data_IF_077782397529
#
_entry.id   IF_077782397529
#
_cell.length_a   1.000
_cell.length_b   1.000
_cell.length_c   1.000
_cell.angle_alpha   90.00
_cell.angle_beta   90.00
_cell.angle_gamma   90.00
#
_symmetry.space_group_name_H-M   'P 1'
#
loop_
_entity.id
_entity.type
_entity.pdbx_description
1 polymer ?
#
# COMPACT_ATOMS: atom_id res chain seq x y z
N UNK A 1 69.49 10.16 30.05
CA UNK A 1 69.83 11.34 30.63
C UNK A 1 70.43 12.27 29.87
N UNK A 2 70.03 13.83 29.94
CA UNK A 2 70.28 14.84 29.10
C UNK A 2 70.09 14.67 27.82
N UNK A 3 69.17 15.24 27.09
CA UNK A 3 68.56 16.52 26.85
C UNK A 3 69.58 17.22 25.42
N UNK A 4 68.45 17.84 24.54
CA UNK A 4 68.34 19.00 24.22
C UNK A 4 67.15 19.51 22.74
N UNK A 5 66.67 20.38 23.00
CA UNK A 5 65.57 21.16 22.38
C UNK A 5 66.28 21.97 21.30
N UNK A 6 66.16 21.83 20.28
CA UNK A 6 66.00 23.04 19.54
C UNK A 6 64.84 23.67 19.23
N UNK A 7 64.18 25.13 18.86
CA UNK A 7 63.63 26.11 18.49
C UNK A 7 63.41 26.56 16.95
N UNK A 8 63.20 25.84 16.21
CA UNK A 8 63.20 27.11 14.97
C UNK A 8 61.88 27.90 14.75
N UNK A 9 62.63 28.88 14.26
CA UNK A 9 61.12 30.30 14.59
C UNK A 9 61.15 30.26 12.78
N UNK A 10 59.79 30.13 12.72
CA UNK A 10 59.11 30.70 10.98
C UNK A 10 58.83 31.90 10.72
N UNK A 11 59.54 32.27 10.11
CA UNK A 11 59.54 33.81 9.15
C UNK A 11 58.12 33.94 8.12
N UNK A 12 56.93 34.76 8.30
CA UNK A 12 55.94 34.45 7.61
C UNK A 12 56.56 35.46 6.29
N UNK A 13 55.96 35.04 5.21
CA UNK A 13 55.80 35.57 3.99
C UNK A 13 54.67 35.70 3.65
N UNK A 14 54.06 37.20 3.48
CA UNK A 14 52.41 37.70 2.77
C UNK A 14 52.68 37.18 0.97
N UNK A 15 52.14 36.54 0.92
CA UNK A 15 51.65 36.64 -1.00
C UNK A 15 50.21 36.72 -0.61
N UNK A 16 50.13 37.98 -1.67
CA UNK A 16 48.84 38.58 -1.95
C UNK A 16 48.47 38.09 -3.13
N UNK A 17 47.23 37.45 -3.02
CA UNK A 17 46.29 36.69 -4.18
C UNK A 17 45.05 37.73 -4.88
N UNK A 18 45.22 38.14 -6.05
CA UNK A 18 43.99 39.39 -6.14
C UNK A 18 42.99 38.23 -6.15
N UNK A 19 41.74 39.05 -5.94
CA UNK A 19 40.18 38.95 -5.83
C UNK A 19 39.90 39.18 -6.94
N UNK A 20 39.53 38.27 -7.85
CA UNK A 20 38.66 38.06 -8.63
C UNK A 20 37.14 37.46 -8.48
N UNK A 21 36.04 38.47 -8.66
CA UNK A 21 34.72 37.70 -8.12
C UNK A 21 34.25 36.86 -9.37
N UNK A 22 33.98 35.62 -8.66
CA UNK A 22 32.33 35.12 -8.17
C UNK A 22 31.29 35.41 -9.30
N UNK A 23 30.81 34.30 -10.30
CA UNK A 23 29.85 33.68 -10.34
C UNK A 23 29.38 32.49 -11.38
N UNK A 24 29.76 31.25 -10.58
CA UNK A 24 29.91 30.39 -11.25
C UNK A 24 28.89 29.75 -10.32
N UNK A 25 27.69 29.92 -10.72
CA UNK A 25 26.19 28.55 -9.82
C UNK A 25 26.72 27.39 -9.71
N UNK A 26 27.20 26.99 -8.99
CA UNK A 26 27.08 25.17 -9.03
C UNK A 26 26.05 24.89 -9.35
N UNK A 27 26.24 23.72 -10.57
CA UNK A 27 24.44 23.45 -10.45
C UNK A 27 24.47 22.30 -9.52
N UNK A 28 23.36 22.41 -9.29
CA UNK A 28 22.70 21.75 -8.41
C UNK A 28 22.87 20.48 -8.44
N UNK A 29 23.43 20.03 -7.98
CA UNK A 29 23.89 18.02 -8.06
C UNK A 29 22.51 17.24 -7.54
N UNK A 30 21.42 17.23 -7.94
CA UNK A 30 20.80 16.72 -7.20
C UNK A 30 20.82 14.56 -7.06
N UNK A 31 21.57 14.52 -6.31
CA UNK A 31 22.60 13.11 -5.91
C UNK A 31 21.02 12.67 -5.99
N UNK A 32 20.83 11.53 -7.22
CA UNK A 32 19.57 10.86 -6.98
C UNK A 32 20.02 9.47 -6.81
N UNK A 33 19.78 9.59 -5.14
CA UNK A 33 20.08 8.49 -4.29
C UNK A 33 18.74 7.21 -5.02
N UNK A 34 19.48 6.34 -5.04
CA UNK A 34 18.38 5.41 -5.35
C UNK A 34 17.38 4.53 -4.47
N UNK A 35 16.58 4.80 -4.17
CA UNK A 35 15.67 3.72 -3.19
C UNK A 35 15.75 2.56 -2.83
N UNK A 36 16.06 2.41 -1.46
CA UNK A 36 16.50 1.15 -1.24
C UNK A 36 15.37 0.23 -0.51
N UNK A 37 14.35 -0.76 -0.62
CA UNK A 37 13.58 -1.15 0.09
C UNK A 37 13.79 -1.37 1.52
N UNK A 38 12.40 -0.64 2.35
CA UNK A 38 12.56 -0.61 3.75
C UNK A 38 14.12 0.30 4.83
N UNK A 39 15.31 1.10 3.76
CA UNK A 39 16.72 1.62 4.23
C UNK A 39 16.09 3.09 3.63
N UNK A 40 15.52 3.56 3.28
CA UNK A 40 15.55 4.62 2.45
C UNK A 40 15.09 6.44 3.35
N UNK A 41 15.98 6.79 3.39
CA UNK A 41 15.65 8.22 4.41
C UNK A 41 14.33 9.02 3.79
N UNK A 42 13.28 9.30 4.86
CA UNK A 42 12.52 10.56 4.54
C UNK A 42 12.77 11.46 4.10
N UNK A 43 11.51 12.25 2.91
CA UNK A 43 12.19 13.55 2.29
C UNK A 43 11.93 14.28 3.57
N UNK A 44 12.69 15.21 3.93
CA UNK A 44 12.20 16.51 4.97
C UNK A 44 11.89 17.66 4.33
N UNK A 45 10.82 18.06 5.17
CA UNK A 45 9.79 19.07 4.48
C UNK A 45 9.53 20.08 5.52
N UNK A 46 9.09 21.01 5.14
CA UNK A 46 8.28 22.09 6.17
C UNK A 46 7.09 22.48 5.47
N UNK A 47 6.34 22.86 6.27
CA UNK A 47 4.94 22.94 6.42
C UNK A 47 4.33 24.07 6.85
N UNK A 48 3.87 25.03 6.30
CA UNK A 48 3.50 26.24 7.17
C UNK A 48 2.33 26.77 6.37
N UNK A 49 1.65 27.77 6.88
CA UNK A 49 0.28 28.40 6.77
C UNK A 49 -1.11 27.62 6.32
N UNK A 50 -0.81 26.39 6.32
CA UNK A 50 -1.97 25.52 6.22
C UNK A 50 -2.21 24.88 7.84
N UNK A 51 -3.81 24.95 8.53
CA UNK A 51 -4.42 24.63 9.62
C UNK A 51 -5.54 24.09 9.54
N UNK A 52 -6.36 23.61 10.94
CA UNK A 52 -7.40 22.44 10.39
C UNK A 52 -7.21 21.21 9.96
N UNK A 53 -8.30 21.32 9.16
CA UNK A 53 -8.30 20.40 8.17
C UNK A 53 -7.46 20.18 6.99
N UNK A 54 -7.20 20.56 6.06
CA UNK A 54 -5.75 21.20 5.03
C UNK A 54 -4.44 20.42 5.94
N UNK A 55 -3.97 20.99 6.96
CA UNK A 55 -2.96 20.81 7.67
C UNK A 55 -3.06 19.31 7.88
N UNK A 56 -4.01 18.64 8.77
CA UNK A 56 -4.08 17.00 9.04
C UNK A 56 -4.22 16.55 7.28
N UNK A 57 -4.55 16.72 6.09
CA UNK A 57 -4.38 16.14 5.36
C UNK A 57 -2.99 15.53 4.84
N UNK A 58 -2.02 17.11 4.34
CA UNK A 58 -1.03 17.16 4.39
C UNK A 58 -0.05 16.29 4.85
N UNK A 59 -0.27 16.47 6.28
CA UNK A 59 0.78 15.73 6.96
C UNK A 59 0.26 14.04 6.94
N UNK A 60 -0.29 13.72 7.03
CA UNK A 60 -0.81 12.01 6.53
C UNK A 60 -0.79 11.83 5.09
N UNK A 61 -0.45 12.68 4.26
CA UNK A 61 -0.74 12.40 3.11
C UNK A 61 1.40 12.07 2.61
N UNK A 62 1.70 12.63 2.86
CA UNK A 62 3.15 13.30 2.81
C UNK A 62 3.86 12.10 3.82
N UNK A 63 3.75 11.79 4.59
CA UNK A 63 3.86 11.24 5.74
C UNK A 63 3.54 9.60 5.36
N UNK A 64 2.80 8.74 4.93
CA UNK A 64 2.90 7.63 4.18
C UNK A 64 3.83 7.61 2.34
N UNK A 65 3.73 8.21 2.20
CA UNK A 65 4.09 8.57 1.04
C UNK A 65 6.20 9.37 0.77
N UNK A 66 7.00 8.71 1.88
CA UNK A 66 7.91 8.98 2.00
C UNK A 66 8.74 10.26 2.86
N UNK A 67 7.69 11.11 3.35
CA UNK A 67 8.16 12.32 3.87
C UNK A 67 8.14 12.97 5.19
N UNK A 68 8.93 13.57 5.83
CA UNK A 68 9.12 13.70 6.95
C UNK A 68 8.60 15.45 7.40
N UNK A 69 7.59 16.16 8.07
CA UNK A 69 7.59 17.39 8.42
C UNK A 69 8.76 17.82 9.36
N UNK A 70 9.58 18.49 9.18
CA UNK A 70 10.64 19.23 10.27
C UNK A 70 10.42 20.78 10.28
N UNK A 71 10.93 21.59 11.25
CA UNK A 71 11.48 22.67 11.84
C UNK A 71 11.94 23.67 9.96
N UNK A 72 11.83 24.33 9.47
CA UNK A 72 12.50 25.07 8.60
C UNK A 72 13.73 25.09 8.17
N UNK A 73 14.42 25.09 9.46
CA UNK A 73 16.01 25.08 9.24
C UNK A 73 16.47 23.41 9.38
N UNK A 74 15.55 22.41 9.50
CA UNK A 74 15.95 21.34 9.14
C UNK A 74 15.19 20.78 7.61
N UNK A 75 14.51 21.68 6.93
CA UNK A 75 13.65 21.32 5.96
C UNK A 75 14.22 21.10 4.39
N UNK A 76 14.63 20.14 3.75
CA UNK A 76 15.24 20.39 2.31
C UNK A 76 14.09 21.01 1.44
N UNK A 77 13.03 20.80 1.56
CA UNK A 77 11.83 21.32 0.57
C UNK A 77 11.11 22.45 1.59
N UNK A 78 10.55 23.60 1.16
CA UNK A 78 9.73 24.07 2.01
C UNK A 78 8.16 24.38 1.19
N UNK A 79 7.26 23.80 1.85
CA UNK A 79 5.79 24.19 1.29
C UNK A 79 5.37 25.15 2.07
N UNK A 80 4.79 26.22 1.61
CA UNK A 80 4.29 27.30 2.16
C UNK A 80 3.01 27.68 1.41
N UNK A 81 1.70 28.16 2.21
CA UNK A 81 0.47 28.20 1.14
C UNK A 81 -0.57 28.67 2.38
N UNK A 82 -2.00 28.29 2.45
CA UNK A 82 -2.92 28.87 2.44
C UNK A 82 -3.77 27.61 2.50
N UNK A 83 -4.97 27.71 3.57
CA UNK A 83 -6.47 27.38 3.81
C UNK A 83 -7.64 28.02 3.73
N UNK A 84 -7.61 29.49 3.55
CA UNK A 84 -8.78 30.20 4.65
C UNK A 84 -9.87 30.29 2.98
N UNK A 85 -9.78 30.07 2.01
CA UNK A 85 -10.94 30.29 0.97
C UNK A 85 -10.52 29.13 0.03
N UNK A 86 -9.36 28.86 -0.27
CA UNK A 86 -8.88 27.56 -0.97
C UNK A 86 -7.81 27.35 -0.36
N UNK A 87 -7.40 25.79 -0.81
CA UNK A 87 -6.00 25.24 -0.48
C UNK A 87 -5.31 25.54 -1.80
N UNK A 88 -4.04 26.73 -1.21
CA UNK A 88 -3.09 27.10 -2.32
C UNK A 88 -1.68 27.09 -1.35
N UNK A 89 -0.62 26.51 -2.04
CA UNK A 89 0.29 27.26 -1.80
C UNK A 89 1.39 27.00 -3.10
N UNK A 90 2.70 27.06 -2.35
CA UNK A 90 4.04 26.87 -2.77
C UNK A 90 5.17 25.89 -2.57
N UNK A 91 5.91 25.03 -3.07
CA UNK A 91 6.68 24.10 -2.93
C UNK A 91 8.08 25.19 -3.18
N UNK A 92 9.21 25.57 -2.30
CA UNK A 92 10.68 25.54 -3.03
C UNK A 92 11.62 24.50 -2.44
N UNK A 93 12.52 24.48 -3.13
CA UNK A 93 14.08 23.59 -2.81
C UNK A 93 14.91 24.98 -3.38
N UNK A 94 15.82 25.57 -1.86
CA UNK A 94 16.59 26.40 -1.77
C UNK A 94 15.53 27.81 -2.14
N UNK A 95 16.19 28.70 -3.06
CA UNK A 95 15.72 30.07 -4.06
C UNK A 95 14.64 29.59 -4.99
N UNK A 96 13.95 28.10 -5.55
CA UNK A 96 13.61 28.00 -6.44
C UNK A 96 12.60 27.07 -6.36
N UNK A 97 11.30 28.13 -6.75
CA UNK A 97 10.11 27.57 -6.58
C UNK A 97 9.97 26.82 -7.58
N UNK A 98 9.56 25.38 -7.11
CA UNK A 98 9.56 24.08 -7.63
C UNK A 98 8.06 23.84 -8.50
N UNK A 99 6.87 24.39 -7.37
CA UNK A 99 5.37 24.09 -7.68
C UNK A 99 5.00 25.42 -7.12
N UNK A 100 3.46 25.79 -8.05
CA UNK A 100 2.96 26.92 -7.26
C UNK A 100 1.87 25.96 -8.20
N UNK A 101 0.75 26.17 -7.14
CA UNK A 101 -0.90 25.68 -7.27
C UNK A 101 -1.88 26.26 -6.36
N UNK A 102 -3.26 26.72 -6.74
CA UNK A 102 -4.15 26.49 -6.15
C UNK A 102 -5.55 25.70 -6.83
N UNK A 103 -5.89 24.83 -6.03
CA UNK A 103 -7.23 24.31 -6.24
C UNK A 103 -8.55 24.69 -5.71
N UNK A 104 -9.45 25.00 -6.69
CA UNK A 104 -10.73 25.14 -6.60
C UNK A 104 -11.73 24.15 -7.04
N UNK A 105 -12.72 24.13 -6.06
CA UNK A 105 -14.04 23.30 -6.06
C UNK A 105 -13.65 22.16 -4.82
N UNK A 106 -14.69 21.44 -5.13
CA UNK A 106 -14.83 20.43 -3.64
C UNK A 106 -14.75 20.64 -2.46
N UNK A 107 -14.13 19.92 -1.25
CA UNK A 107 -14.12 20.57 -0.25
C UNK A 107 -12.45 20.54 0.41
N UNK A 108 -11.99 21.02 1.43
CA UNK A 108 -10.65 21.87 1.99
C UNK A 108 -10.00 19.94 1.96
N UNK A 109 -10.89 18.89 1.98
CA UNK A 109 -9.65 17.51 1.97
C UNK A 109 -9.29 17.27 0.88
N UNK A 110 -10.40 17.19 -0.44
CA UNK A 110 -9.98 16.86 -1.76
C UNK A 110 -9.13 17.83 -2.24
N UNK A 111 -9.51 19.25 -1.74
CA UNK A 111 -8.51 20.01 -2.43
C UNK A 111 -6.61 19.91 -1.57
N UNK A 112 -6.45 19.72 -0.71
CA UNK A 112 -5.44 19.26 0.32
C UNK A 112 -4.40 17.85 -0.47
N UNK A 113 -5.65 16.71 -0.87
CA UNK A 113 -5.34 15.35 -0.95
C UNK A 113 -4.54 15.68 -2.68
N UNK A 114 -5.64 17.08 -3.12
CA UNK A 114 -4.91 16.91 -4.98
C UNK A 114 -3.18 18.03 -4.34
N UNK A 115 -3.46 18.46 -3.36
CA UNK A 115 -2.13 19.59 -3.34
C UNK A 115 -0.82 18.36 -2.91
N UNK A 116 -0.90 17.80 -2.05
CA UNK A 116 -0.53 16.36 -1.42
C UNK A 116 0.52 15.98 -2.47
N UNK A 117 -0.70 15.63 -3.59
CA UNK A 117 -0.42 14.50 -4.68
C UNK A 117 0.75 15.09 -5.94
N UNK A 118 0.33 17.24 -5.93
CA UNK A 118 1.49 17.92 -6.80
C UNK A 118 2.59 18.23 -6.14
N UNK A 119 2.59 17.90 -4.77
CA UNK A 119 4.26 18.13 -4.27
C UNK A 119 5.17 16.72 -4.16
N UNK A 120 4.42 15.65 -4.05
CA UNK A 120 4.74 14.33 -4.20
C UNK A 120 5.36 14.05 -5.84
N UNK A 121 5.03 14.64 -6.54
CA UNK A 121 5.04 14.55 -7.96
C UNK A 121 6.30 15.34 -8.22
N UNK A 122 6.05 16.62 -7.77
CA UNK A 122 6.96 17.73 -7.93
C UNK A 122 8.74 17.47 -7.60
N UNK A 123 8.57 16.79 -6.05
CA UNK A 123 9.63 16.59 -5.73
C UNK A 123 10.09 15.16 -6.03
N UNK A 124 9.58 13.75 -6.50
CA UNK A 124 9.62 12.74 -6.44
C UNK A 124 9.47 12.27 -8.11
N UNK A 125 9.04 13.23 -8.84
CA UNK A 125 8.95 12.33 -9.74
C UNK A 125 7.66 11.36 -10.28
N UNK A 126 6.94 11.06 -9.23
CA UNK A 126 6.57 9.79 -9.09
C UNK A 126 4.80 10.28 -9.15
N UNK A 127 3.74 9.52 -9.57
CA UNK A 127 2.21 9.49 -8.98
C UNK A 127 1.88 9.14 -6.94
N UNK A 128 1.33 10.40 -6.96
CA UNK A 128 1.28 10.02 -5.37
C UNK A 128 -0.31 8.86 -5.26
N UNK A 129 -0.39 9.24 -3.93
CA UNK A 129 -1.80 8.20 -3.52
C UNK A 129 -2.88 8.71 -3.39
N UNK A 130 -3.00 10.35 -3.32
CA UNK A 130 -4.23 11.07 -2.87
C UNK A 130 -5.04 10.79 -3.51
N UNK A 131 -4.93 11.02 -4.86
CA UNK A 131 -5.67 11.43 -6.19
C UNK A 131 -5.56 10.13 -7.17
N UNK A 132 -6.71 9.05 -7.46
CA UNK A 132 -6.83 8.22 -8.21
C UNK A 132 -7.82 8.48 -9.48
N UNK A 133 -7.47 8.77 -10.78
CA UNK A 133 -8.61 9.14 -11.89
C UNK A 133 -9.41 10.39 -11.30
N UNK A 134 -8.98 11.58 -10.69
CA UNK A 134 -9.76 12.80 -10.14
C UNK A 134 -10.35 12.52 -9.06
N UNK A 135 -10.53 11.29 -8.37
CA UNK A 135 -11.13 11.06 -6.92
C UNK A 135 -9.55 10.58 -6.07
N UNK A 136 -10.52 10.78 -4.72
CA UNK A 136 -10.00 10.80 -3.33
C UNK A 136 -9.84 8.98 -3.31
N UNK A 137 -8.08 8.78 -3.41
CA UNK A 137 -8.22 7.11 -3.47
C UNK A 137 -8.66 6.56 -2.33
N UNK A 138 -9.55 5.21 -2.73
CA UNK A 138 -10.63 4.60 -1.68
C UNK A 138 -9.79 3.15 -1.24
N UNK A 139 -10.30 2.72 -0.41
CA UNK A 139 -10.39 1.35 0.32
C UNK A 139 -11.51 0.58 0.50
N UNK A 140 -11.48 -0.72 0.63
CA UNK A 140 -12.94 -1.31 1.08
C UNK A 140 -12.54 -2.06 2.25
N UNK A 141 -12.56 -2.60 3.38
CA UNK A 141 -12.26 -3.54 4.26
C UNK A 141 -13.13 -3.92 4.93
N UNK A 142 -13.40 -5.01 5.91
CA UNK A 142 -13.64 -5.25 7.30
C UNK A 142 -13.63 -5.11 8.50
N UNK A 143 -14.46 -4.06 9.15
CA UNK A 143 -14.75 -3.47 10.55
C UNK A 143 -16.09 -4.34 11.03
N UNK A 144 -15.43 -5.07 12.82
CA UNK A 144 -16.02 -5.42 13.31
C UNK A 144 -16.31 -5.01 15.13
N UNK A 145 -17.68 -5.08 14.98
CA UNK A 145 -17.55 -4.73 16.91
C UNK A 145 -16.76 -5.80 18.17
N UNK A 146 -16.67 -5.54 18.73
CA UNK A 146 -15.77 -6.58 20.13
C UNK A 146 -16.54 -8.27 20.02
N UNK A 147 -17.90 -8.01 19.76
CA UNK A 147 -18.96 -8.72 20.17
C UNK A 147 -19.83 -9.20 18.60
N UNK A 148 -19.84 -8.41 17.94
CA UNK A 148 -20.50 -8.78 16.53
C UNK A 148 -20.26 -9.57 15.16
N UNK A 149 -20.72 -9.46 14.35
CA UNK A 149 -19.97 -10.32 12.54
C UNK A 149 -19.70 -8.53 12.42
N UNK A 150 -19.15 -8.77 11.26
CA UNK A 150 -18.54 -7.81 10.82
C UNK A 150 -19.02 -7.10 9.19
N UNK A 151 -18.84 -6.18 9.12
CA UNK A 151 -19.56 -5.44 8.09
C UNK A 151 -18.57 -4.74 6.88
N UNK A 152 -18.79 -4.98 5.69
CA UNK A 152 -17.60 -4.69 4.56
C UNK A 152 -17.90 -2.54 4.83
N UNK A 153 -16.85 -1.95 4.66
CA UNK A 153 -16.91 -0.68 4.72
C UNK A 153 -16.29 -0.70 3.54
N UNK A 154 -16.23 0.93 2.74
CA UNK A 154 -15.65 1.16 2.17
C UNK A 154 -15.15 3.01 2.93
N UNK A 155 -14.17 3.44 2.77
CA UNK A 155 -14.02 4.92 2.94
C UNK A 155 -12.40 5.45 2.04
N UNK A 156 -12.31 6.65 2.28
CA UNK A 156 -11.24 7.22 1.91
C UNK A 156 -10.11 6.30 2.40
N UNK A 157 -8.85 6.34 1.63
CA UNK A 157 -7.68 5.74 2.21
C UNK A 157 -6.87 6.19 3.72
N UNK A 158 -7.89 7.60 4.07
CA UNK A 158 -6.86 7.94 5.27
C UNK A 158 -8.13 7.56 6.57
N UNK A 159 -9.13 6.81 6.18
CA UNK A 159 -10.38 6.51 7.12
C UNK A 159 -11.21 7.66 6.87
N UNK A 160 -11.72 8.74 6.63
CA UNK A 160 -12.99 9.38 6.59
C UNK A 160 -13.90 9.25 5.56
N UNK A 161 -15.35 9.99 5.91
CA UNK A 161 -16.27 9.23 5.03
C UNK A 161 -16.35 7.45 5.07
N UNK A 162 -16.24 6.72 5.33
CA UNK A 162 -16.22 5.57 5.91
C UNK A 162 -17.88 5.25 5.62
N UNK A 163 -18.32 4.30 4.88
CA UNK A 163 -19.99 3.98 4.90
C UNK A 163 -19.70 2.77 4.79
N UNK A 164 -20.56 1.65 5.27
CA UNK A 164 -21.06 0.01 5.32
C UNK A 164 -21.60 0.09 4.20
N UNK A 165 -21.17 -1.08 3.44
CA UNK A 165 -22.00 -1.55 2.10
C UNK A 165 -22.52 -3.03 2.18
N UNK A 166 -22.38 -3.78 3.14
CA UNK A 166 -23.19 -4.56 3.77
C UNK A 166 -23.89 -3.72 5.23
N UNK A 167 -25.22 -4.87 5.17
CA UNK A 167 -26.21 -4.40 6.11
C UNK A 167 -26.10 -5.90 7.39
N UNK A 168 -26.12 -7.16 6.62
CA UNK A 168 -26.50 -8.14 7.51
C UNK A 168 -25.63 -8.42 8.24
N UNK A 169 -26.23 -9.56 9.25
CA UNK A 169 -25.55 -9.76 10.88
C UNK A 169 -25.05 -11.01 10.44
N UNK A 170 -24.26 -11.28 9.43
CA UNK A 170 -23.50 -12.36 9.51
C UNK A 170 -21.68 -12.59 9.43
N UNK A 171 -21.46 -13.45 9.04
CA UNK A 171 -19.56 -13.37 9.04
C UNK A 171 -20.25 -13.09 7.68
N UNK A 172 -18.73 -11.95 7.50
CA UNK A 172 -17.68 -11.62 6.01
C UNK A 172 -16.60 -11.29 6.22
N UNK A 173 -16.11 -11.52 5.23
CA UNK A 173 -14.52 -11.38 5.10
C UNK A 173 -13.72 -11.34 3.55
N UNK A 174 -13.03 -10.79 3.39
CA UNK A 174 -11.87 -10.81 2.24
C UNK A 174 -12.97 -9.99 1.17
N UNK A 175 -12.93 -8.90 1.40
CA UNK A 175 -13.15 -7.92 -0.04
C UNK A 175 -12.46 -7.44 -0.41
N UNK A 176 -12.60 -7.35 -1.71
CA UNK A 176 -11.70 -6.90 -3.25
C UNK A 176 -12.31 -6.24 -4.10
N UNK A 177 -12.15 -4.94 -4.61
CA UNK A 177 -12.51 -4.31 -5.78
C UNK A 177 -12.00 -5.18 -6.72
N UNK A 178 -13.58 -4.44 -7.79
CA UNK A 178 -13.36 -4.85 -9.10
C UNK A 178 -12.67 -3.78 -10.22
N UNK A 179 -11.74 -3.89 -10.59
CA UNK A 179 -10.94 -2.84 -11.51
C UNK A 179 -12.17 -2.23 -12.22
N UNK A 180 -11.65 -0.78 -12.59
CA UNK A 180 -12.10 0.29 -13.06
C UNK A 180 -13.76 0.34 -13.21
N UNK A 181 -14.67 -0.85 -11.37
CA UNK A 181 -15.95 -0.62 -11.67
C UNK A 181 -16.21 -0.25 -9.97
N UNK A 182 -16.77 0.62 -9.78
CA UNK A 182 -17.46 0.54 -8.16
C UNK A 182 -18.30 -0.69 -7.87
N UNK A 183 -17.79 -1.33 -7.42
CA UNK A 183 -18.17 -2.91 -7.36
C UNK A 183 -17.29 -3.84 -6.56
N UNK A 184 -18.19 -4.90 -5.73
CA UNK A 184 -16.75 -5.64 -4.89
C UNK A 184 -17.01 -6.63 -5.40
N UNK A 185 -15.66 -7.84 -4.94
CA UNK A 185 -16.53 -9.16 -4.58
C UNK A 185 -16.06 -9.45 -2.49
N UNK A 186 -16.77 -10.49 -2.40
CA UNK A 186 -16.63 -10.53 -0.54
C UNK A 186 -16.98 -12.14 -0.18
N UNK A 187 -16.73 -12.68 0.51
CA UNK A 187 -17.68 -13.85 1.10
C UNK A 187 -18.07 -13.61 2.12
N UNK A 188 -19.30 -14.25 2.27
CA UNK A 188 -20.74 -14.02 3.28
C UNK A 188 -20.57 -15.14 3.36
N UNK A 189 -21.47 -15.29 5.02
CA UNK A 189 -21.97 -16.62 5.47
C UNK A 189 -24.01 -16.52 5.18
N UNK A 190 -24.01 -14.97 4.90
CA UNK A 190 -25.72 -15.46 4.74
C UNK A 190 -26.46 -16.14 4.16
N UNK A 191 -26.11 -17.07 3.69
CA UNK A 191 -27.17 -18.10 2.95
C UNK A 191 -26.74 -19.87 3.98
N UNK A 192 -25.96 -19.26 4.88
CA UNK A 192 -25.72 -20.64 5.77
C UNK A 192 -24.14 -21.37 5.54
N UNK A 193 -23.68 -20.92 4.08
CA UNK A 193 -22.52 -21.62 3.75
C UNK A 193 -21.64 -20.11 2.91
N UNK A 194 -19.77 -20.42 3.46
CA UNK A 194 -19.69 -19.55 2.85
C UNK A 194 -19.35 -19.36 1.19
N UNK A 195 -20.17 -18.21 1.07
CA UNK A 195 -20.25 -18.09 -0.28
C UNK A 195 -20.19 -16.49 -1.09
N UNK A 196 -19.36 -16.72 -2.43
CA UNK A 196 -18.53 -15.73 -2.88
C UNK A 196 -19.87 -14.91 -3.64
N UNK A 197 -19.69 -13.45 -2.85
CA UNK A 197 -21.17 -12.54 -3.69
C UNK A 197 -19.90 -11.51 -4.50
N UNK A 198 -20.94 -10.97 -5.49
CA UNK A 198 -20.18 -9.77 -6.30
C UNK A 198 -21.57 -9.12 -6.00
N UNK A 199 -20.78 -7.58 -5.40
CA UNK A 199 -21.70 -6.40 -5.05
C UNK A 199 -21.89 -5.30 -6.03
N UNK A 200 -22.48 -4.80 -6.64
CA UNK A 200 -22.54 -3.61 -7.69
C UNK A 200 -23.02 -2.29 -6.58
N UNK A 201 -22.23 -0.99 -5.97
CA UNK A 201 -22.33 -0.71 -5.41
C UNK A 201 -22.88 0.63 -5.93
N UNK A 202 -23.23 1.21 -7.15
CA UNK A 202 -23.57 1.98 -7.85
C UNK A 202 -25.20 1.55 -7.80
N UNK A 203 -25.65 0.42 -8.07
CA UNK A 203 -27.19 0.02 -8.19
C UNK A 203 -27.20 -0.73 -6.75
N UNK A 204 -26.37 -1.07 -5.95
CA UNK A 204 -26.84 -2.44 -4.91
C UNK A 204 -27.23 -3.33 -5.23
N UNK A 205 -27.18 -3.88 -6.51
CA UNK A 205 -27.54 -5.46 -6.90
C UNK A 205 -26.34 -6.46 -6.29
N UNK A 206 -26.84 -7.30 -5.72
CA UNK A 206 -25.89 -8.32 -5.15
C UNK A 206 -26.63 -9.71 -6.11
N UNK A 207 -25.37 -10.63 -6.00
CA UNK A 207 -25.45 -11.83 -6.38
C UNK A 207 -24.38 -13.20 -6.10
N UNK A 208 -24.65 -14.14 -5.69
CA UNK A 208 -23.52 -15.35 -5.72
C UNK A 208 -23.03 -15.48 -7.31
N UNK A 209 -21.79 -15.64 -6.76
CA UNK A 209 -20.69 -15.94 -7.82
C UNK A 209 -20.51 -17.20 -7.80
N UNK A 210 -19.97 -17.82 -6.31
CA UNK A 210 -19.70 -19.27 -5.83
C UNK A 210 -20.52 -19.42 -4.74
N UNK A 211 -21.46 -20.49 -4.76
CA UNK A 211 -22.07 -21.00 -3.61
C UNK A 211 -22.30 -22.59 -3.96
N UNK A 212 -21.07 -23.03 -4.47
CA UNK A 212 -21.20 -24.75 -3.98
C UNK A 212 -20.59 -25.18 -2.59
N UNK A 213 -20.90 -26.78 -2.63
CA UNK A 213 -21.32 -27.01 -1.13
C UNK A 213 -19.25 -27.28 -0.59
N UNK A 214 -19.68 -26.65 0.43
CA UNK A 214 -18.26 -26.53 0.91
C UNK A 214 -18.11 -25.03 1.03
N UNK A 215 -16.46 -24.93 0.71
CA UNK A 215 -16.24 -23.65 1.18
C UNK A 215 -15.87 -23.03 -0.38
N UNK A 216 -16.46 -21.80 0.05
CA UNK A 216 -16.20 -20.84 -1.32
C UNK A 216 -15.79 -19.16 -0.82
N UNK A 217 -14.38 -18.55 -0.85
CA UNK A 217 -14.19 -17.58 -0.51
C UNK A 217 -12.88 -16.77 -1.34
N UNK A 218 -12.63 -15.98 -0.73
CA UNK A 218 -11.12 -15.17 -0.99
C UNK A 218 -10.89 -14.61 -2.47
N UNK A 219 -11.83 -14.08 -3.40
CA UNK A 219 -11.79 -13.71 -4.41
C UNK A 219 -10.68 -12.54 -5.08
N UNK A 220 -10.49 -13.16 -6.35
CA UNK A 220 -9.21 -12.01 -6.41
C UNK A 220 -9.38 -11.63 -7.82
N UNK A 221 -9.74 -10.74 -8.38
CA UNK A 221 -9.99 -10.27 -9.84
C UNK A 221 -8.93 -9.87 -10.75
N UNK A 222 -8.96 -10.55 -12.04
CA UNK A 222 -7.95 -10.09 -12.95
C UNK A 222 -7.85 -8.71 -13.14
N UNK A 223 -6.80 -8.24 -13.65
CA UNK A 223 -6.51 -6.56 -14.15
C UNK A 223 -7.15 -5.77 -14.88
N UNK A 224 -7.82 -7.20 -15.80
CA UNK A 224 -8.86 -6.40 -17.10
C UNK A 224 -10.79 -6.66 -16.36
N UNK A 225 -10.40 -7.08 -14.71
CA UNK A 225 -11.70 -7.33 -14.68
C UNK A 225 -12.80 -8.28 -15.47
N UNK A 226 -12.46 -9.16 -15.89
CA UNK A 226 -13.01 -10.22 -16.84
C UNK A 226 -12.93 -11.21 -16.28
N UNK A 227 -12.00 -12.00 -15.58
CA UNK A 227 -11.71 -12.86 -14.60
C UNK A 227 -11.79 -13.05 -13.18
N UNK A 228 -12.25 -14.39 -12.65
CA UNK A 228 -12.05 -14.22 -10.85
C UNK A 228 -11.41 -15.51 -10.80
N UNK A 229 -10.85 -15.58 -9.52
CA UNK A 229 -10.13 -16.76 -9.34
C UNK A 229 -10.28 -16.36 -7.63
N UNK A 230 -10.85 -17.63 -7.09
CA UNK A 230 -11.60 -17.99 -5.85
C UNK A 230 -10.59 -19.38 -5.54
N UNK A 231 -11.09 -19.63 -3.96
CA UNK A 231 -10.68 -20.65 -3.29
C UNK A 231 -11.68 -21.69 -3.00
N UNK A 232 -11.77 -22.62 -3.50
CA UNK A 232 -13.03 -23.05 -3.77
C UNK A 232 -12.74 -24.91 -3.25
N UNK A 233 -13.48 -25.60 -2.24
CA UNK A 233 -13.13 -26.77 -2.09
C UNK A 233 -13.73 -28.00 -2.66
N UNK A 234 -15.03 -27.75 -3.49
CA UNK A 234 -15.82 -28.54 -4.51
C UNK A 234 -15.45 -29.81 -4.95
N UNK A 235 -14.19 -29.88 -5.31
CA UNK A 235 -13.66 -31.05 -5.58
C UNK A 235 -12.64 -31.74 -4.44
N UNK A 236 -13.04 -31.40 -3.08
CA UNK A 236 -13.16 -32.23 -1.74
C UNK A 236 -11.92 -31.85 -1.25
N UNK A 237 -11.36 -30.86 -1.72
CA UNK A 237 -9.80 -30.03 -0.94
C UNK A 237 -9.78 -28.69 -1.70
N UNK A 238 -9.95 -27.77 -0.74
CA UNK A 238 -9.09 -26.42 -1.40
C UNK A 238 -8.12 -25.94 -2.34
N UNK A 239 -8.84 -25.46 -3.55
CA UNK A 239 -7.85 -25.26 -4.90
C UNK A 239 -8.30 -23.72 -4.99
N UNK A 240 -7.39 -23.43 -6.06
CA UNK A 240 -7.52 -22.31 -7.21
C UNK A 240 -8.56 -22.56 -8.03
N UNK A 241 -9.04 -22.20 -8.06
CA UNK A 241 -10.45 -21.74 -9.31
C UNK A 241 -10.63 -20.44 -9.57
N UNK A 242 -10.56 -20.75 -11.58
CA UNK A 242 -10.91 -19.89 -11.97
C UNK A 242 -12.51 -19.47 -12.56
N UNK A 243 -13.12 -18.38 -13.12
CA UNK A 243 -14.05 -18.29 -13.56
C UNK A 243 -14.42 -16.44 -14.22
N UNK A 244 -14.97 -16.69 -15.32
CA UNK A 244 -15.44 -15.39 -15.97
C UNK A 244 -16.43 -14.46 -14.75
N UNK A 245 -15.76 -13.32 -14.79
CA UNK A 245 -16.48 -12.55 -13.66
C UNK A 245 -18.34 -12.62 -13.57
N UNK A 246 -18.80 -13.00 -14.76
CA UNK A 246 -19.86 -13.30 -14.57
C UNK A 246 -20.45 -14.58 -14.03
N UNK A 247 -19.78 -15.47 -13.72
CA UNK A 247 -19.56 -16.55 -13.04
C UNK A 247 -20.16 -18.18 -13.99
N UNK A 248 -19.05 -17.79 -15.05
CA UNK A 248 -19.65 -18.81 -16.18
C UNK A 248 -17.98 -19.16 -16.66
N UNK A 249 -17.76 -20.02 -17.45
CA UNK A 249 -16.42 -20.96 -18.03
C UNK A 249 -16.00 -21.54 -16.45
N UNK A 250 -16.13 -22.09 -15.89
CA UNK A 250 -15.43 -22.56 -14.53
C UNK A 250 -14.03 -23.56 -14.98
N UNK A 251 -12.83 -23.02 -14.17
CA UNK A 251 -11.48 -23.79 -14.33
C UNK A 251 -10.79 -24.51 -12.78
N UNK A 252 -10.72 -25.58 -12.67
CA UNK A 252 -9.55 -25.72 -11.56
C UNK A 252 -7.97 -25.52 -11.86
N UNK A 253 -7.59 -25.00 -11.04
CA UNK A 253 -5.92 -24.48 -11.79
C UNK A 253 -4.70 -25.29 -10.66
N UNK A 254 -5.48 -25.71 -9.71
CA UNK A 254 -4.61 -26.53 -9.19
C UNK A 254 -5.21 -27.75 -8.83
N UNK A 255 -4.74 -29.11 -8.14
CA UNK A 255 -4.79 -30.28 -7.95
C UNK A 255 -4.23 -30.53 -6.98
N UNK A 256 -3.88 -30.13 -6.03
CA UNK A 256 -2.73 -30.26 -5.03
C UNK A 256 -3.71 -30.71 -3.17
N UNK A 257 -2.64 -31.71 -2.60
CA UNK A 257 -3.16 -32.05 -1.40
C UNK A 257 -3.09 -31.19 -0.63
N UNK A 258 -2.13 -29.98 -0.92
CA UNK A 258 -2.49 -28.99 0.11
C UNK A 258 -3.23 -27.97 0.25
N UNK A 259 -3.70 -27.26 1.00
CA UNK A 259 -4.60 -26.65 1.18
C UNK A 259 -4.65 -24.94 0.98
N UNK A 260 -4.79 -24.66 -0.68
CA UNK A 260 -4.30 -23.47 -1.36
C UNK A 260 -5.70 -21.89 -0.49
N UNK A 261 -4.81 -21.59 -0.47
CA UNK A 261 -5.44 -20.18 0.16
C UNK A 261 -5.11 -18.94 -0.61
N UNK A 262 -5.53 -17.49 -0.05
CA UNK A 262 -5.20 -16.05 -0.39
C UNK A 262 -4.65 -15.85 -2.03
N UNK A 263 -5.73 -16.13 -3.32
CA UNK A 263 -5.28 -16.21 -4.56
C UNK A 263 -5.08 -14.38 -4.91
N UNK A 264 -3.95 -13.75 -5.77
CA UNK A 264 -4.16 -13.16 -6.13
C UNK A 264 -3.53 -12.80 -7.58
N UNK A 265 -4.07 -12.01 -8.27
CA UNK A 265 -3.73 -11.98 -9.64
C UNK A 265 -2.22 -11.42 -9.80
N UNK A 266 -1.52 -11.73 -10.80
CA UNK A 266 -0.72 -11.02 -11.74
C UNK A 266 -0.70 -9.41 -12.21
N UNK A 267 -0.24 -8.38 -12.65
CA UNK A 267 -0.92 -7.54 -13.13
C UNK A 267 -1.19 -7.37 -14.34
N UNK A 268 -0.06 -8.88 -14.75
CA UNK A 268 -0.43 -8.47 -16.11
C UNK A 268 -1.06 -9.90 -16.52
N UNK A 269 -1.89 -10.15 -15.46
CA UNK A 269 -2.96 -11.64 -15.74
C UNK A 269 -2.85 -12.67 -16.53
N UNK A 270 -1.15 -12.92 -16.89
CA UNK A 270 -0.87 -14.38 -16.88
C UNK A 270 -0.35 -15.14 -15.54
N UNK A 271 -0.50 -14.51 -14.25
CA UNK A 271 -0.64 -16.12 -13.30
C UNK A 271 -1.27 -15.27 -12.02
N UNK A 272 -1.64 -16.41 -11.17
CA UNK A 272 -2.22 -16.28 -9.95
C UNK A 272 -1.04 -17.04 -8.88
N UNK A 273 -0.61 -15.88 -7.95
CA UNK A 273 0.18 -16.28 -6.80
C UNK A 273 -1.02 -16.27 -5.62
N UNK A 274 -0.37 -17.73 -4.43
CA UNK A 274 -1.48 -18.13 -3.73
C UNK A 274 -0.63 -18.59 -2.47
N UNK A 275 -1.12 -18.68 -1.23
CA UNK A 275 -0.35 -19.91 -0.34
C UNK A 275 -1.23 -21.03 -0.61
N UNK A 276 0.13 -22.11 -0.43
CA UNK A 276 -0.30 -23.81 -0.49
C UNK A 276 0.44 -24.47 0.33
N UNK A 277 -0.04 -25.57 0.97
CA UNK A 277 0.67 -26.25 1.70
C UNK A 277 1.45 -27.42 1.07
N UNK A 278 2.67 -27.53 1.58
CA UNK A 278 3.37 -28.20 1.02
C UNK A 278 4.69 -29.34 2.29
N UNK A 279 4.03 -30.94 2.25
CA UNK A 279 4.92 -31.12 3.21
C UNK A 279 4.56 -30.89 4.58
N UNK A 280 3.33 -30.23 4.73
CA UNK A 280 2.96 -29.75 6.22
C UNK A 280 3.85 -28.60 6.44
N UNK A 281 4.03 -27.53 5.15
CA UNK A 281 4.66 -26.24 5.22
C UNK A 281 4.15 -25.36 4.62
N UNK A 282 3.59 -24.13 5.48
CA UNK A 282 3.12 -23.21 4.06
C UNK A 282 4.42 -22.89 3.44
N UNK A 283 3.88 -22.55 2.05
CA UNK A 283 4.95 -22.07 0.91
C UNK A 283 4.01 -21.46 0.00
N UNK A 284 4.40 -20.02 -0.10
CA UNK A 284 3.44 -18.99 -2.22
C UNK A 284 3.68 -20.10 -3.04
N UNK A 285 3.17 -20.18 -3.89
CA UNK A 285 3.31 -20.82 -4.86
C UNK A 285 2.53 -19.70 -6.08
N UNK A 286 2.86 -19.67 -7.45
CA UNK A 286 2.25 -19.36 -8.54
C UNK A 286 1.73 -20.49 -9.41
N UNK A 287 0.49 -20.20 -10.52
CA UNK A 287 0.36 -20.93 -11.49
C UNK A 287 -0.28 -19.98 -12.59
N UNK A 288 0.11 -19.90 -14.01
CA UNK A 288 -0.48 -19.54 -14.98
C UNK A 288 -2.18 -19.92 -15.17
N UNK A 289 -2.34 -18.38 -15.26
CA UNK A 289 -3.94 -18.01 -15.32
C UNK A 289 -4.30 -19.09 -16.27
N UNK A 290 -3.89 -19.71 -17.45
CA UNK A 290 -4.19 -20.29 -18.52
C UNK A 290 -4.95 -21.80 -18.02
N UNK A 291 -3.59 -21.94 -16.96
CA UNK A 291 -3.87 -23.28 -16.64
C UNK A 291 -2.73 -23.96 -16.65
N UNK A 292 -1.89 -24.84 -16.20
CA UNK A 292 -0.14 -25.16 -16.63
C UNK A 292 0.32 -25.76 -15.40
N UNK A 293 1.60 -25.84 -15.07
CA UNK A 293 2.27 -26.20 -13.92
C UNK A 293 2.79 -25.27 -12.82
N UNK A 294 2.66 -25.95 -11.72
CA UNK A 294 2.68 -24.60 -10.19
C UNK A 294 4.16 -24.48 -10.31
N UNK A 295 4.44 -23.24 -9.67
CA UNK A 295 5.91 -23.06 -9.56
C UNK A 295 5.79 -22.48 -8.10
N UNK A 296 7.20 -22.84 -7.05
CA UNK A 296 7.39 -22.04 -6.31
C UNK A 296 7.80 -20.94 -6.19
N UNK A 297 7.32 -20.28 -5.01
CA UNK A 297 8.02 -18.23 -5.00
C UNK A 297 8.57 -18.62 -3.74
N UNK A 298 9.82 -18.85 -3.74
CA UNK A 298 11.15 -18.94 -2.56
C UNK A 298 11.00 -18.13 -1.73
N UNK A 299 10.61 -18.24 -0.73
CA UNK A 299 10.94 -16.84 0.52
C UNK A 299 11.92 -17.32 1.62
N UNK A 300 12.92 -17.27 1.50
CA UNK A 300 14.22 -17.40 2.16
C UNK A 300 13.91 -16.59 3.56
N UNK A 301 14.05 -17.12 4.61
CA UNK A 301 14.24 -15.92 5.79
C UNK A 301 12.91 -15.82 6.21
N UNK A 302 11.96 -16.14 5.25
CA UNK A 302 10.65 -15.64 5.66
C UNK A 302 9.46 -16.81 5.59
N UNK A 303 9.51 -17.56 7.41
CA UNK A 303 8.76 -18.96 7.56
C UNK A 303 7.27 -18.51 7.06
N UNK A 304 6.49 -19.93 6.48
CA UNK A 304 4.70 -19.47 6.53
C UNK A 304 4.09 -18.24 6.05
N UNK A 305 4.43 -18.33 4.75
CA UNK A 305 4.45 -17.29 3.76
C UNK A 305 2.73 -17.37 3.20
N UNK A 306 2.15 -16.18 3.65
CA UNK A 306 0.91 -16.35 3.14
C UNK A 306 0.18 -14.76 3.03
N UNK A 307 -0.93 -14.78 2.38
CA UNK A 307 -1.42 -13.36 1.61
C UNK A 307 -0.71 -12.50 0.61
N UNK A 308 -0.50 -13.11 -0.69
CA UNK A 308 0.57 -12.84 -1.44
C UNK A 308 -0.19 -10.81 -2.14
N UNK A 309 0.93 -10.17 -2.28
CA UNK A 309 -0.12 -9.19 -3.36
C UNK A 309 1.24 -8.27 -4.17
N UNK A 310 0.36 -8.71 -5.13
CA UNK A 310 1.74 -8.14 -6.52
C UNK A 310 1.72 -6.92 -6.23
N UNK A 311 2.86 -5.82 -6.67
CA UNK A 311 3.11 -4.32 -7.01
C UNK A 311 1.85 -4.16 -8.07
N UNK A 312 1.04 -2.99 -8.36
CA UNK A 312 0.87 -2.98 -9.67
C UNK A 312 1.87 -2.69 -10.88
N UNK A 313 3.12 -2.67 -10.44
CA UNK A 313 4.38 -2.45 -11.37
C UNK A 313 4.58 -3.84 -12.27
N UNK A 314 4.24 -4.57 -11.24
CA UNK A 314 4.74 -6.49 -11.62
C UNK A 314 6.19 -6.48 -10.73
N UNK A 315 6.81 -5.84 -10.10
CA UNK A 315 8.19 -5.78 -9.88
C UNK A 315 8.46 -6.38 -8.27
N UNK A 316 7.36 -6.38 -7.91
CA UNK A 316 7.07 -6.64 -6.08
C UNK A 316 6.35 -7.43 -5.67
N UNK A 317 6.49 -8.03 -4.61
CA UNK A 317 5.86 -9.25 -3.65
C UNK A 317 5.80 -9.10 -2.95
N UNK A 318 4.24 -8.26 -2.21
CA UNK A 318 4.47 -8.21 -0.58
C UNK A 318 3.68 -9.61 -0.08
N UNK A 319 3.99 -9.88 1.04
CA UNK A 319 2.96 -10.65 1.93
C UNK A 319 3.41 -11.25 3.29
N UNK A 320 2.54 -11.63 4.21
CA UNK A 320 2.21 -12.03 5.34
C UNK A 320 3.39 -13.29 6.06
N UNK A 321 4.13 -13.29 6.91
CA UNK A 321 4.87 -13.86 7.02
C UNK A 321 5.14 -14.17 8.86
N UNK A 322 5.22 -15.44 9.56
CA UNK A 322 4.90 -15.71 10.73
C UNK A 322 6.33 -15.82 11.53
N UNK A 323 6.75 -14.86 12.13
CA UNK A 323 7.86 -14.86 12.89
C UNK A 323 8.02 -14.69 14.24
N UNK A 324 7.22 -15.66 14.49
CA UNK A 324 6.22 -15.44 16.01
C UNK A 324 4.90 -14.96 15.92
N UNK A 325 5.20 -13.51 15.67
CA UNK A 325 3.61 -13.03 15.49
C UNK A 325 4.14 -12.43 13.74
N UNK A 326 2.88 -11.59 13.33
CA UNK A 326 2.65 -11.76 12.08
C UNK A 326 3.21 -10.30 11.24
N UNK A 327 4.30 -10.39 10.09
CA UNK A 327 4.78 -9.25 9.74
C UNK A 327 4.60 -9.13 8.37
N UNK A 328 5.01 -7.48 8.05
CA UNK A 328 4.80 -7.85 6.31
C UNK A 328 6.00 -7.58 5.79
N UNK A 329 6.02 -8.94 4.86
CA UNK A 329 7.90 -9.03 4.14
C UNK A 329 7.33 -8.51 2.36
N UNK A 330 8.14 -7.67 2.10
CA UNK A 330 7.88 -7.53 0.63
C UNK A 330 9.63 -8.33 -0.07
N UNK A 331 8.94 -8.75 -1.21
CA UNK A 331 10.60 -9.30 -2.41
C UNK A 331 10.38 -9.02 -3.77
N UNK A 332 11.47 -8.93 -4.51
CA UNK A 332 11.18 -8.67 -5.69
C UNK A 332 10.35 -9.97 -6.17
N UNK A 333 9.59 -9.72 -7.57
CA UNK A 333 8.87 -10.45 -8.21
C UNK A 333 9.44 -11.50 -8.56
N UNK A 334 10.69 -11.33 -9.23
CA UNK A 334 11.24 -12.31 -10.32
C UNK A 334 12.41 -13.04 -9.38
N UNK A 335 12.29 -12.79 -7.79
CA UNK A 335 13.03 -13.61 -6.67
C UNK A 335 14.48 -13.21 -6.86
N UNK A 336 14.71 -12.03 -7.30
CA UNK A 336 16.46 -11.57 -7.55
C UNK A 336 17.06 -11.10 -6.09
N UNK A 337 15.93 -11.37 -5.36
CA UNK A 337 16.79 -11.15 -3.64
C UNK A 337 15.54 -11.44 -2.93
N UNK A 338 16.27 -11.81 -1.66
CA UNK A 338 15.13 -12.60 -0.26
C UNK A 338 14.46 -11.42 -0.08
N UNK A 339 13.20 -11.80 0.60
CA UNK A 339 12.57 -10.91 1.47
C UNK A 339 12.82 -10.20 2.63
N UNK A 340 12.71 -8.64 2.58
CA UNK A 340 12.88 -7.82 3.26
C UNK A 340 11.57 -7.70 4.54
N UNK A 341 11.75 -8.07 5.72
CA UNK A 341 10.86 -7.73 6.51
C UNK A 341 10.31 -6.60 6.84
N UNK A 342 9.31 -5.42 6.74
CA UNK A 342 9.11 -4.32 6.86
C UNK A 342 9.16 -4.33 8.30
N UNK A 343 7.30 -4.35 8.80
CA UNK A 343 7.04 -3.88 10.16
C UNK A 343 6.02 -5.06 10.49
N UNK A 344 5.28 -5.09 12.21
CA UNK A 344 4.60 -5.81 12.39
C UNK A 344 3.37 -5.72 11.55
N UNK A 345 2.82 -6.54 11.14
CA UNK A 345 1.30 -6.76 10.68
C UNK A 345 0.77 -7.32 9.70
N UNK A 346 -0.28 -7.82 8.70
CA UNK A 346 -0.79 -9.24 7.82
C UNK A 346 -1.77 -8.52 6.98
N UNK A 347 -1.93 -9.08 5.87
CA UNK A 347 -2.90 -9.20 4.77
C UNK A 347 -2.50 -7.55 4.21
N UNK A 348 -1.22 -7.74 3.53
CA UNK A 348 -0.86 -6.08 2.93
C UNK A 348 -1.87 -6.22 1.65
N UNK A 349 -2.27 -5.08 1.08
CA UNK A 349 -2.41 -4.28 -0.44
C UNK A 349 -2.02 -3.46 -0.97
N UNK A 350 -1.33 -3.36 -2.13
CA UNK A 350 -0.80 -2.49 -2.57
C UNK A 350 -1.52 -1.09 -3.81
N UNK A 351 -1.37 -0.79 -3.01
CA UNK A 351 -1.85 0.59 -3.31
C UNK A 351 -1.32 1.11 -4.87
N UNK A 352 -1.89 2.01 -6.11
CA UNK A 352 -1.38 1.85 -7.51
C UNK A 352 -0.22 2.53 -7.78
N UNK A 353 0.48 3.29 -6.89
CA UNK A 353 1.79 3.69 -6.77
C UNK A 353 2.98 2.87 -7.00
N UNK A 354 2.49 1.29 -6.33
CA UNK A 354 3.57 0.34 -6.27
C UNK A 354 4.49 0.63 -5.34
N UNK A 355 4.24 1.76 -4.38
CA UNK A 355 5.01 2.15 -3.04
C UNK A 355 4.68 1.94 -2.04
N UNK A 356 2.86 2.13 -1.48
CA UNK A 356 2.77 2.21 -0.29
C UNK A 356 1.51 1.21 -0.23
N UNK A 357 1.63 0.52 0.87
CA UNK A 357 0.53 -1.09 1.08
C UNK A 357 -0.21 -0.17 1.98
N UNK A 358 -1.17 -0.82 2.48
CA UNK A 358 -2.62 -0.81 3.43
C UNK A 358 -2.37 -2.31 3.91
N UNK A 359 -2.63 -2.05 5.19
CA UNK A 359 -2.29 -3.79 6.05
C UNK A 359 -3.24 -3.88 7.22
N UNK A 360 -3.28 -4.52 7.88
CA UNK A 360 -4.30 -4.36 9.07
C UNK A 360 -2.86 -4.70 10.13
N UNK A 361 -2.91 -4.95 11.67
CA UNK A 361 -1.78 -4.69 12.70
C UNK A 361 -2.44 -4.65 13.77
N UNK A 362 -2.26 -5.54 14.99
CA UNK A 362 -2.65 -5.51 16.26
C UNK A 362 -2.62 -4.28 17.08
N UNK A 363 -3.36 -3.33 17.40
CA UNK A 363 -4.33 -1.70 18.20
C UNK A 363 -4.30 -2.53 19.63
N UNK A 364 -4.20 -3.39 20.54
CA UNK A 364 -4.59 -3.99 21.38
C UNK A 364 -5.38 -4.89 22.26
N UNK A 365 -5.18 -6.21 22.85
CA UNK A 365 -6.12 -7.08 23.01
C UNK A 365 -6.30 -8.28 21.51
N UNK A 366 -7.34 -8.88 21.12
CA UNK A 366 -7.51 -9.14 19.74
C UNK A 366 -7.88 -8.02 18.77
N UNK A 367 -8.10 -6.84 19.00
CA UNK A 367 -8.44 -5.58 18.35
C UNK A 367 -7.08 -5.49 16.78
N UNK A 368 -7.52 -5.59 15.84
CA UNK A 368 -7.55 -4.84 14.29
C UNK A 368 -7.10 -3.33 14.39
N UNK A 369 -6.05 -2.38 14.01
CA UNK A 369 -6.68 -1.53 13.34
C UNK A 369 -5.80 -1.62 11.92
N UNK A 370 -6.42 -0.58 11.05
CA UNK A 370 -5.98 -0.32 9.75
C UNK A 370 -4.58 0.64 9.61
N UNK A 371 -3.45 0.24 8.83
CA UNK A 371 -2.60 1.43 8.52
C UNK A 371 -2.16 1.24 7.35
N UNK A 372 -1.42 2.28 6.76
CA UNK A 372 -0.68 2.78 5.83
C UNK A 372 0.64 2.90 6.18
N UNK A 373 1.66 2.65 5.18
CA UNK A 373 3.18 1.97 4.74
C UNK A 373 3.53 2.41 3.74
N UNK A 374 4.06 3.29 3.66
CA UNK A 374 5.57 3.32 2.54
C UNK A 374 6.55 2.66 2.68
N UNK A 375 6.91 1.25 1.97
CA UNK A 375 7.71 0.47 2.14
C UNK A 375 9.18 0.74 2.19
N UNK A 376 9.43 1.92 1.38
CA UNK A 376 10.63 2.16 1.55
C UNK A 376 11.29 2.82 2.87
N UNK A 377 10.53 3.54 3.21
CA UNK A 377 11.25 4.60 4.47
C UNK A 377 10.32 3.80 6.08
N UNK A 378 9.65 2.94 5.56
CA UNK A 378 8.99 2.25 6.66
C UNK A 378 7.96 3.03 7.53
N UNK A 379 7.48 4.27 7.18
CA UNK A 379 6.97 5.05 7.40
C UNK A 379 5.25 4.19 7.78
N UNK A 380 4.63 4.25 8.71
CA UNK A 380 3.42 3.80 9.00
C UNK A 380 2.88 4.56 9.81
N UNK A 381 1.53 4.50 9.52
CA UNK A 381 0.60 5.53 10.35
C UNK A 381 -1.04 4.01 10.01
N UNK A 382 -1.66 4.52 11.56
CA UNK A 382 -2.33 4.35 11.52
C UNK A 382 -3.80 4.77 10.72
N UNK A 383 -5.10 4.26 10.32
CA UNK A 383 -6.48 5.05 9.84
C UNK A 383 -7.03 4.93 11.34
N UNK A 384 -8.09 6.09 11.01
CA UNK A 384 -8.64 5.94 12.62
C UNK A 384 -9.92 4.33 12.72
N UNK A 385 -9.86 4.12 13.64
CA UNK A 385 -10.96 2.76 13.25
C UNK A 385 -12.64 3.53 13.49
N UNK A 386 -13.22 2.68 12.63
CA UNK A 386 -14.82 2.55 12.59
C UNK A 386 -15.16 1.76 13.33
N UNK A 387 -14.82 0.58 13.74
CA UNK A 387 -15.63 0.10 14.59
C UNK A 387 -14.19 -1.61 15.51
N UNK A 388 -15.16 -1.50 16.34
CA UNK A 388 -14.05 -2.38 17.43
C UNK A 388 -12.44 -2.97 16.70
N UNK A 389 -12.47 -3.50 15.89
CA UNK A 389 -11.59 -4.42 15.05
C UNK A 389 -11.59 -3.96 13.68
N UNK A 390 -10.52 -3.35 12.77
CA UNK A 390 -10.51 -2.98 10.96
C UNK A 390 -9.69 -3.79 10.34
N UNK A 391 -9.85 -5.09 9.39
CA UNK A 391 -8.90 -5.59 9.00
C UNK A 391 -9.65 -6.25 7.31
N UNK A 392 -8.35 -6.72 6.82
CA UNK A 392 -8.69 -7.62 5.48
C UNK A 392 -9.07 -6.04 4.49
N UNK A 393 -8.60 -5.30 4.38
CA UNK A 393 -8.38 -3.69 3.65
C UNK A 393 -7.59 -4.06 2.11
N UNK A 394 -8.37 -3.72 1.25
CA UNK A 394 -7.82 -3.73 -0.27
C UNK A 394 -8.13 -2.30 -0.90
N UNK A 395 -6.90 -1.84 -1.87
CA UNK A 395 -6.94 -0.47 -2.59
C UNK A 395 -8.07 -0.49 -3.75
N UNK A 396 -8.39 0.15 -3.96
CA UNK A 396 -9.10 0.74 -5.29
C UNK A 396 -8.22 0.89 -6.35
N UNK A 397 -8.23 0.14 -7.62
CA UNK A 397 -7.52 -0.35 -8.40
C UNK A 397 -8.14 0.73 -10.00
#
# INVERSE_FOLDING_TARGET
MKTRLQILSLLLLCAAIPAAAQNEQSPILIQRTVPVLGFTPPIPVSLEGFTGVAARVLNFDLYVQGFIVVPPAQAQYHIRGTDAVNVSGTVALANHTILARSYAGGNTRAQAHAFANDIVQAITGKLGISLLRGSVARIVFKAQAANGNGKIYVSDFDGANAQAVTAEDTIVAAPVWTPDRLAIYYTSYQLGNPDVFYHDLTTGRRRVVAGFSGLNTSASVSPDGTRVAMILSKSGSPNVWVCDANGSHWKQLTDTAGYDSSPCWSPDGRWICFATEIRGRRELAKVPASGGQLEIVRTPGAPNPTDPAWSPDGKWIAFTCQMGEFDICVMPANGSAPPMVLVRGQHPSWAPNSRTLIFNRPSGGYEQTLSVLDVFTKHVKDIPRISGSDSEAEWAE
#
